data_IF_234036243271
#
_entry.id   IF_234036243271
#
_cell.length_a   1.000
_cell.length_b   1.000
_cell.length_c   1.000
_cell.angle_alpha   90.00
_cell.angle_beta   90.00
_cell.angle_gamma   90.00
#
_symmetry.space_group_name_H-M   'P 1'
#
loop_
_entity.id
_entity.type
_entity.pdbx_description
1 polymer ?
#
# COMPACT_ATOMS: atom_id res chain seq x y z
N UNK A 1 0.45 4.20 -32.98
CA UNK A 1 1.61 4.60 -31.82
C UNK A 1 1.28 5.54 -31.34
N UNK A 2 1.59 7.10 -31.26
CA UNK A 2 1.34 8.21 -30.46
C UNK A 2 -0.10 8.61 -30.47
N UNK A 3 -0.83 7.83 -30.98
CA UNK A 3 -2.31 8.38 -31.18
C UNK A 3 -2.79 7.62 -29.78
N UNK A 4 -2.67 6.62 -29.32
CA UNK A 4 -2.56 5.58 -28.30
C UNK A 4 -2.45 6.67 -27.13
N UNK A 5 -1.49 6.77 -27.03
CA UNK A 5 -0.96 7.48 -26.09
C UNK A 5 -1.49 9.13 -25.84
N UNK A 6 -1.99 9.69 -26.74
CA UNK A 6 -2.57 10.92 -26.62
C UNK A 6 -4.16 10.71 -26.28
N UNK A 7 -4.88 9.59 -26.67
CA UNK A 7 -5.92 9.09 -25.66
C UNK A 7 -5.85 9.24 -24.61
N UNK A 8 -4.81 8.46 -24.06
CA UNK A 8 -4.58 8.21 -23.13
C UNK A 8 -4.62 9.32 -21.80
N UNK A 9 -3.72 10.31 -22.15
CA UNK A 9 -3.14 11.63 -21.95
C UNK A 9 -4.95 12.52 -21.82
N UNK A 10 -5.05 12.53 -22.63
CA UNK A 10 -6.37 13.34 -23.17
C UNK A 10 -7.18 12.93 -22.21
N UNK A 11 -7.77 11.39 -21.77
CA UNK A 11 -8.67 11.46 -20.92
C UNK A 11 -8.67 11.71 -19.31
N UNK A 12 -7.53 11.60 -19.27
CA UNK A 12 -6.85 12.28 -17.95
C UNK A 12 -6.82 13.44 -17.89
N UNK A 13 -7.01 13.93 -19.07
CA UNK A 13 -6.66 15.57 -18.45
C UNK A 13 -8.17 16.26 -18.49
N UNK A 14 -8.81 15.57 -19.93
CA UNK A 14 -10.57 15.90 -19.47
C UNK A 14 -11.02 15.84 -18.27
N UNK A 15 -10.67 14.59 -17.72
CA UNK A 15 -11.16 14.37 -16.12
C UNK A 15 -10.69 15.20 -15.17
N UNK A 16 -9.50 15.54 -15.52
CA UNK A 16 -8.79 16.56 -14.32
C UNK A 16 -9.58 17.83 -14.41
N UNK A 17 -9.32 18.30 -15.89
CA UNK A 17 -10.17 19.73 -16.13
C UNK A 17 -11.24 19.82 -15.61
N UNK A 18 -11.95 18.70 -15.52
CA UNK A 18 -13.63 18.96 -15.20
C UNK A 18 -14.01 19.10 -13.83
N UNK A 19 -12.53 18.71 -13.05
CA UNK A 19 -12.92 18.17 -11.76
C UNK A 19 -11.92 19.76 -10.97
N UNK A 20 -11.68 20.57 -11.90
CA UNK A 20 -10.74 22.02 -11.53
C UNK A 20 -11.90 23.46 -11.44
N UNK A 21 -13.07 22.91 -11.02
CA UNK A 21 -14.16 24.20 -11.18
C UNK A 21 -13.76 24.90 -10.06
N UNK A 22 -14.00 26.53 -10.80
CA UNK A 22 -13.63 27.75 -10.05
C UNK A 22 -13.87 27.55 -8.41
N UNK A 23 -15.34 26.78 -8.22
CA UNK A 23 -15.85 26.89 -6.70
C UNK A 23 -14.94 26.14 -6.23
N UNK A 24 -13.73 24.90 -6.52
CA UNK A 24 -13.34 24.18 -5.64
C UNK A 24 -11.85 25.44 -4.86
N UNK A 25 -11.77 26.74 -5.05
CA UNK A 25 -10.74 27.16 -4.68
C UNK A 25 -10.72 27.49 -3.13
N UNK A 26 -9.65 27.14 -2.71
CA UNK A 26 -9.55 26.99 -1.04
C UNK A 26 -9.94 26.28 -0.59
N UNK A 27 -10.38 25.09 -0.84
CA UNK A 27 -10.62 23.96 -0.66
C UNK A 27 -9.90 22.28 -0.80
N UNK A 28 -9.72 21.39 0.05
CA UNK A 28 -9.00 20.54 -0.45
C UNK A 28 -9.61 19.63 -1.29
N UNK A 29 -9.59 19.25 -2.55
CA UNK A 29 -9.72 18.28 -3.20
C UNK A 29 -10.28 17.05 -3.27
N UNK A 30 -11.66 16.55 -3.29
CA UNK A 30 -12.01 15.23 -3.12
C UNK A 30 -11.75 14.52 -4.00
N UNK A 31 -10.83 13.12 -4.22
CA UNK A 31 -10.20 12.56 -4.92
C UNK A 31 -10.14 10.79 -4.60
N UNK A 32 -10.05 10.31 -5.76
CA UNK A 32 -10.37 8.51 -5.06
C UNK A 32 -8.65 8.61 -4.50
N UNK A 33 -7.20 8.87 -4.54
CA UNK A 33 -5.90 8.80 -4.06
C UNK A 33 -6.38 9.91 -2.62
N UNK A 34 -6.73 10.80 -2.38
CA UNK A 34 -6.72 11.25 -1.24
C UNK A 34 -7.81 10.42 0.11
N UNK A 35 -8.79 9.79 -0.82
CA UNK A 35 -9.43 8.70 0.25
C UNK A 35 -8.56 7.82 0.42
N UNK A 36 -7.33 7.01 -0.72
CA UNK A 36 -6.51 5.82 -0.40
C UNK A 36 -5.78 5.98 0.16
N UNK A 37 -5.46 7.21 0.83
CA UNK A 37 -4.50 7.61 1.82
C UNK A 37 -4.81 7.78 3.00
N UNK A 38 -6.14 7.97 3.31
CA UNK A 38 -6.53 7.87 4.53
C UNK A 38 -6.54 6.66 5.30
N UNK A 39 -6.51 5.73 4.17
CA UNK A 39 -6.10 4.07 4.70
C UNK A 39 -5.11 3.56 4.76
N UNK A 40 -4.15 4.02 3.73
CA UNK A 40 -2.90 3.40 3.53
C UNK A 40 -1.82 4.28 3.59
N UNK A 41 -2.01 5.84 3.94
CA UNK A 41 -1.10 6.71 3.84
C UNK A 41 0.39 7.16 4.79
N UNK A 42 -0.17 6.02 5.85
CA UNK A 42 0.70 6.53 6.71
C UNK A 42 1.83 5.93 6.12
N UNK A 43 3.15 5.79 6.92
CA UNK A 43 4.20 5.31 6.55
C UNK A 43 4.32 3.83 6.81
N UNK A 44 3.86 3.12 8.02
CA UNK A 44 3.85 2.05 8.91
C UNK A 44 2.94 1.05 8.08
N UNK A 45 1.90 1.58 7.29
CA UNK A 45 0.96 1.19 6.91
C UNK A 45 1.46 0.48 5.47
N UNK A 46 1.73 0.76 4.57
CA UNK A 46 2.21 0.62 3.65
C UNK A 46 3.22 -0.74 3.67
N UNK A 47 4.46 -0.04 4.85
CA UNK A 47 5.52 -1.33 4.93
C UNK A 47 4.97 -2.62 5.83
N UNK A 48 3.62 -2.47 6.13
CA UNK A 48 3.29 -4.08 7.41
C UNK A 48 2.41 -4.89 5.85
N UNK A 49 1.85 -3.73 4.83
CA UNK A 49 1.21 -4.68 3.87
C UNK A 49 2.32 -5.12 2.74
N UNK A 50 3.57 -4.46 2.46
CA UNK A 50 5.06 -5.13 2.07
C UNK A 50 5.16 -6.32 2.50
N UNK A 51 5.24 -6.74 3.90
CA UNK A 51 5.18 -8.11 4.79
C UNK A 51 4.44 -8.98 4.71
N UNK A 52 2.86 -8.51 4.64
CA UNK A 52 1.76 -9.17 4.40
C UNK A 52 1.70 -10.08 2.69
N UNK A 53 2.56 -9.12 1.91
CA UNK A 53 2.65 -9.54 0.48
C UNK A 53 3.49 -10.41 0.60
N UNK A 54 4.52 -10.17 1.14
CA UNK A 54 6.06 -11.46 1.09
C UNK A 54 5.48 -12.61 1.95
N UNK A 55 4.59 -12.76 2.29
CA UNK A 55 4.06 -14.09 2.76
C UNK A 55 4.38 -14.12 4.70
N UNK A 56 4.52 -13.06 4.95
CA UNK A 56 4.96 -12.54 6.49
C UNK A 56 3.88 -12.03 6.96
N UNK A 57 3.41 -13.05 8.33
CA UNK A 57 1.72 -13.07 8.90
C UNK A 57 1.63 -13.04 10.05
N UNK A 58 2.97 -12.94 10.99
CA UNK A 58 2.83 -12.87 12.61
C UNK A 58 3.28 -11.50 12.96
N UNK A 59 2.43 -11.46 13.74
CA UNK A 59 2.36 -9.66 14.50
C UNK A 59 4.30 -9.39 15.11
N UNK A 60 4.66 -10.66 15.64
CA UNK A 60 6.30 -10.19 15.87
C UNK A 60 6.81 -10.48 14.41
N UNK A 61 7.09 -11.33 13.65
CA UNK A 61 7.83 -10.97 12.35
C UNK A 61 7.37 -10.00 11.57
N UNK A 62 6.43 -9.37 11.68
CA UNK A 62 6.27 -7.84 11.38
C UNK A 62 6.63 -7.05 11.28
N UNK A 63 6.75 -6.79 12.87
CA UNK A 63 6.92 -5.83 13.84
C UNK A 63 9.05 -5.79 13.67
N UNK A 64 9.36 -7.13 13.56
CA UNK A 64 10.70 -6.76 13.18
C UNK A 64 11.13 -6.59 12.06
N UNK A 65 10.86 -6.95 10.81
CA UNK A 65 10.64 -6.59 9.64
C UNK A 65 10.66 -4.99 9.53
N UNK A 66 9.71 -4.50 10.09
CA UNK A 66 9.63 -3.41 9.60
C UNK A 66 10.34 -2.58 10.78
N UNK A 67 10.55 -2.44 11.47
CA UNK A 67 11.19 -2.00 12.87
C UNK A 67 10.17 -0.85 13.27
N UNK A 68 8.53 -1.04 13.36
CA UNK A 68 7.86 -0.09 13.90
C UNK A 68 7.27 -0.72 15.15
N UNK A 69 7.33 0.64 16.35
CA UNK A 69 6.97 0.41 17.49
C UNK A 69 5.71 -0.33 17.16
N UNK A 70 6.05 -1.26 18.57
CA UNK A 70 4.53 -2.74 18.91
C UNK A 70 3.22 -1.32 19.12
N UNK A 71 3.23 -0.38 19.61
CA UNK A 71 2.16 0.18 19.98
C UNK A 71 1.51 0.49 18.57
N UNK A 72 2.57 1.54 17.75
CA UNK A 72 2.20 1.67 16.41
C UNK A 72 1.38 0.31 15.67
N UNK A 73 2.19 -0.48 15.55
CA UNK A 73 2.02 -1.45 14.62
C UNK A 73 0.81 -2.29 15.21
N UNK A 74 0.33 -2.33 16.57
CA UNK A 74 -0.87 -2.82 16.58
C UNK A 74 -1.65 -1.74 16.32
N UNK A 75 -1.71 -0.59 15.92
CA UNK A 75 -3.30 0.51 16.07
C UNK A 75 -3.15 0.67 14.63
N UNK A 76 -2.15 0.33 13.97
CA UNK A 76 -1.90 0.33 11.98
C UNK A 76 -2.84 -1.18 11.67
N UNK A 77 -2.51 -2.19 12.17
CA UNK A 77 -3.07 -3.18 11.88
C UNK A 77 -4.50 -3.40 12.19
N UNK A 78 -4.56 -3.05 13.38
CA UNK A 78 -6.62 -2.65 13.89
C UNK A 78 -7.02 -1.81 12.71
N UNK A 79 -6.35 -0.74 12.22
CA UNK A 79 -7.02 0.22 11.21
C UNK A 79 -6.69 -0.48 9.62
N UNK A 80 -6.30 -0.95 9.63
CA UNK A 80 -6.05 -2.01 8.09
C UNK A 80 -6.93 -3.21 8.19
N UNK A 81 -7.43 -3.71 9.23
CA UNK A 81 -8.29 -4.84 9.37
C UNK A 81 -10.29 -3.97 9.73
N UNK A 82 -10.18 -2.56 9.78
CA UNK A 82 -11.17 -1.85 10.19
C UNK A 82 -11.54 -1.05 8.73
N UNK A 83 -10.91 -1.02 7.90
CA UNK A 83 -10.83 -0.62 6.73
C UNK A 83 -11.00 -2.01 5.95
N UNK A 84 -10.88 -3.17 6.06
CA UNK A 84 -11.13 -4.07 5.12
C UNK A 84 -10.25 -4.50 4.36
N UNK A 85 -8.71 -4.10 4.55
CA UNK A 85 -7.82 -4.69 3.67
C UNK A 85 -7.16 -6.05 4.24
N UNK A 86 -7.03 -5.94 5.09
CA UNK A 86 -6.26 -7.42 6.42
C UNK A 86 -7.80 -7.96 6.93
N UNK A 87 -7.45 -9.12 7.19
CA UNK A 87 -8.15 -9.72 8.04
C UNK A 87 -7.15 -10.45 9.05
N UNK A 88 -7.89 -10.96 10.22
CA UNK A 88 -7.27 -11.36 11.78
C UNK A 88 -7.60 -12.66 11.36
N UNK A 89 -7.11 -13.80 11.46
CA UNK A 89 -6.88 -15.53 11.42
C UNK A 89 -6.32 -15.91 12.12
N UNK A 90 -7.18 -16.48 13.56
CA UNK A 90 -6.25 -17.58 14.62
C UNK A 90 -5.95 -18.59 13.73
N UNK A 91 -4.76 -18.91 13.95
CA UNK A 91 -3.98 -20.34 13.86
C UNK A 91 -3.93 -20.99 14.66
N UNK A 92 -3.73 -20.81 15.96
CA UNK A 92 -3.67 -21.39 17.05
C UNK A 92 -4.38 -21.35 18.29
N UNK A 93 -5.23 -22.26 19.30
CA UNK A 93 -6.46 -21.52 20.28
C UNK A 93 -4.95 -21.66 21.53
N UNK A 94 -4.07 -22.80 22.04
CA UNK A 94 -3.84 -22.71 22.86
C UNK A 94 -1.61 -22.91 22.61
N UNK A 95 -1.66 -21.61 22.91
CA UNK A 95 -1.88 -20.10 23.26
C UNK A 95 -2.66 -19.73 22.15
N UNK A 96 -3.37 -18.94 22.37
CA UNK A 96 -4.25 -18.15 21.49
C UNK A 96 -3.13 -17.30 20.38
N UNK A 97 -3.00 -17.46 19.26
CA UNK A 97 -2.46 -16.48 18.21
C UNK A 97 -2.98 -16.35 16.84
N UNK A 98 -2.86 -15.19 16.69
CA UNK A 98 -3.06 -14.59 14.82
C UNK A 98 -2.13 -14.58 14.01
N UNK A 99 -2.39 -14.93 13.22
CA UNK A 99 -1.86 -14.05 11.66
C UNK A 99 -3.09 -12.90 10.79
N UNK A 100 -2.35 -12.16 10.45
CA UNK A 100 -3.06 -11.29 9.36
C UNK A 100 -2.47 -11.75 8.02
N UNK A 101 -3.45 -11.40 7.22
CA UNK A 101 -3.66 -11.92 5.78
C UNK A 101 -4.42 -11.13 4.96
N UNK A 102 -4.15 -10.62 3.48
CA UNK A 102 -4.93 -9.83 2.63
C UNK A 102 -6.31 -10.66 2.64
N UNK A 103 -7.41 -9.67 2.76
CA UNK A 103 -8.65 -9.91 2.09
C UNK A 103 -8.61 -9.11 0.33
N UNK A 104 -9.44 -9.71 -0.13
CA UNK A 104 -9.46 -9.20 -1.85
C UNK A 104 -9.45 -8.08 -2.23
N UNK A 105 -10.14 -7.01 -1.16
CA UNK A 105 -9.03 -5.43 -1.42
C UNK A 105 -8.02 -5.34 -1.34
N UNK A 106 -7.27 -6.03 0.14
CA UNK A 106 -5.92 -5.94 0.34
C UNK A 106 -4.92 -6.75 -0.55
N UNK A 107 -4.83 -7.64 -1.55
CA UNK A 107 -4.64 -8.09 -2.62
C UNK A 107 -4.47 -6.89 -3.63
N UNK A 108 -5.65 -6.00 -3.68
CA UNK A 108 -5.79 -4.85 -4.96
C UNK A 108 -4.24 -4.36 -4.83
N UNK A 109 -4.12 -4.15 -3.45
CA UNK A 109 -2.46 -2.98 -2.95
C UNK A 109 -1.30 -3.53 -3.72
N UNK A 110 -1.82 -4.86 -4.08
CA UNK A 110 -0.18 -5.43 -4.77
C UNK A 110 0.36 -4.27 -5.41
N UNK A 111 -0.24 -4.26 -6.82
CA UNK A 111 0.38 -3.35 -7.88
C UNK A 111 0.91 -2.13 -7.37
N UNK A 112 0.26 -1.04 -5.92
CA UNK A 112 0.60 -0.17 -5.88
C UNK A 112 1.94 -0.54 -5.10
N UNK A 113 2.04 -1.08 -4.16
CA UNK A 113 3.44 -1.49 -3.57
C UNK A 113 4.38 -2.15 -4.70
N UNK A 114 4.20 -2.54 -6.02
CA UNK A 114 5.01 -3.06 -7.14
C UNK A 114 5.34 -1.41 -7.80
N UNK A 115 4.75 -0.54 -7.80
CA UNK A 115 4.83 0.64 -8.32
C UNK A 115 5.70 1.59 -7.44
N UNK A 116 5.44 1.02 -6.29
CA UNK A 116 6.67 2.35 -5.24
C UNK A 116 7.76 1.83 -5.24
N UNK A 117 7.59 0.38 -5.19
CA UNK A 117 9.10 -0.15 -5.15
C UNK A 117 9.80 -0.09 -6.30
N UNK A 118 9.40 -0.16 -7.74
CA UNK A 118 10.10 0.01 -9.11
C UNK A 118 10.52 1.78 -8.86
N UNK A 119 9.70 2.86 -8.41
CA UNK A 119 10.27 4.23 -8.13
C UNK A 119 11.22 4.15 -7.50
N UNK A 120 10.84 3.82 -5.98
CA UNK A 120 12.03 3.77 -5.16
C UNK A 120 12.98 3.11 -6.03
N UNK A 121 13.54 2.14 -6.58
CA UNK A 121 15.01 1.43 -7.48
C UNK A 121 15.17 2.73 -7.88
N UNK A 122 14.73 3.08 -8.99
CA UNK A 122 15.23 4.06 -10.03
C UNK A 122 15.75 5.27 -9.37
N UNK A 123 15.01 5.68 -8.02
CA UNK A 123 15.21 7.68 -8.30
C UNK A 123 15.55 7.74 -6.27
N UNK A 124 15.65 6.06 -5.73
CA UNK A 124 16.39 6.70 -4.36
C UNK A 124 16.96 5.52 -3.71
N UNK A 125 16.88 4.00 -4.32
CA UNK A 125 17.82 3.37 -3.65
C UNK A 125 19.00 3.40 -4.36
N UNK A 126 19.58 3.94 -5.55
CA UNK A 126 20.79 3.94 -6.03
C UNK A 126 21.64 5.13 -5.30
N UNK A 127 20.83 5.81 -4.78
CA UNK A 127 22.09 6.87 -3.50
C UNK A 127 22.33 6.47 -2.15
N UNK A 128 21.82 5.18 -1.72
CA UNK A 128 21.53 4.66 -0.70
C UNK A 128 22.98 3.59 -0.54
N UNK A 129 23.86 3.17 -2.15
CA UNK A 129 24.42 1.86 -2.00
C UNK A 129 23.42 0.98 -1.95
N UNK A 130 24.68 -0.54 -2.12
CA UNK A 130 24.01 -1.73 -2.37
C UNK A 130 23.58 -2.59 -1.02
N UNK A 131 23.06 -1.91 0.13
CA UNK A 131 22.45 -2.53 1.69
C UNK A 131 21.10 -3.54 0.78
N UNK A 132 21.09 -4.65 1.25
CA UNK A 132 20.00 -5.74 0.69
C UNK A 132 18.89 -4.90 0.17
N UNK A 133 18.40 -4.90 -0.16
CA UNK A 133 17.40 -4.80 -1.32
C UNK A 133 16.59 -5.55 -1.08
N UNK A 134 15.11 -4.92 -0.14
CA UNK A 134 14.08 -5.99 -0.31
C UNK A 134 13.41 -6.45 -1.30
N UNK A 135 13.55 -7.29 -2.46
CA UNK A 135 12.82 -7.11 -3.80
C UNK A 135 11.63 -7.90 -3.53
N UNK A 136 10.39 -6.79 -3.86
CA UNK A 136 9.21 -8.05 -4.04
C UNK A 136 9.16 -9.19 -4.68
N UNK A 137 8.71 -10.22 -4.27
CA UNK A 137 8.58 -11.30 -5.39
C UNK A 137 7.61 -11.04 -6.48
N UNK A 138 7.75 -11.26 -7.83
CA UNK A 138 7.07 -11.18 -8.89
C UNK A 138 5.65 -11.98 -8.30
N UNK A 139 3.98 -11.75 -8.38
CA UNK A 139 2.89 -12.04 -8.17
C UNK A 139 2.95 -13.33 -9.03
N UNK A 140 2.74 -14.72 -7.97
CA UNK A 140 2.04 -15.33 -9.28
C UNK A 140 0.73 -15.32 -9.73
N UNK A 141 0.68 -15.32 -10.99
CA UNK A 141 -0.66 -14.82 -11.49
C UNK A 141 -1.48 -15.97 -10.67
N UNK A 142 -2.89 -14.98 -9.98
CA UNK A 142 -3.57 -15.71 -9.56
C UNK A 142 -4.95 -15.31 -9.91
#
# INVERSE_FOLDING_TARGET
MSSISGLTNQSYHNHVSQKSEPSNLGRPRVCSIADALEIVGERWSLLVLREINLGVHRFKDIQVNTGAPRETLALRLRKLEEAGVIERRRYSDHPPRDEYLFTDAGRELTPVLGALHTWGERHVTPTRGDASRDVLPPRAGG
#
